data_IF_773914318172
#
_entry.id   IF_773914318172
#
_cell.length_a   1.000
_cell.length_b   1.000
_cell.length_c   1.000
_cell.angle_alpha   90.00
_cell.angle_beta   90.00
_cell.angle_gamma   90.00
#
_symmetry.space_group_name_H-M   'P 1'
#
loop_
_entity.id
_entity.type
_entity.pdbx_description
1 polymer ?
#
# COMPACT_ATOMS: atom_id res chain seq x y z
N UNK A 1 3.99 2.30 46.33
CA UNK A 1 3.53 3.20 46.44
C UNK A 1 4.19 3.87 45.24
N UNK A 2 4.92 3.57 44.33
CA UNK A 2 6.01 4.05 42.86
C UNK A 2 5.48 4.12 42.34
N UNK A 3 4.69 3.29 41.75
CA UNK A 3 3.40 3.27 40.11
C UNK A 3 2.24 4.54 39.67
N UNK A 4 2.46 5.08 40.41
CA UNK A 4 1.09 6.11 40.40
C UNK A 4 1.88 7.87 40.12
N UNK A 5 3.03 7.94 39.91
CA UNK A 5 3.70 9.31 39.94
C UNK A 5 4.23 9.08 38.67
N UNK A 6 4.21 7.93 37.91
CA UNK A 6 5.12 8.32 36.40
C UNK A 6 3.35 8.29 35.59
N UNK A 7 2.72 8.81 36.20
CA UNK A 7 1.15 8.48 35.21
C UNK A 7 0.96 9.63 35.19
N UNK A 8 1.44 10.81 35.73
CA UNK A 8 1.11 12.23 35.70
C UNK A 8 1.83 13.49 35.18
N UNK A 9 3.21 12.91 34.69
CA UNK A 9 4.14 13.97 33.89
C UNK A 9 3.91 13.93 32.41
N UNK A 10 3.19 13.05 31.74
CA UNK A 10 2.76 13.32 30.02
C UNK A 10 1.76 13.53 30.04
N UNK A 11 1.24 14.35 30.59
CA UNK A 11 -0.32 14.87 30.51
C UNK A 11 -0.59 16.71 30.37
N UNK A 12 0.92 17.41 30.69
CA UNK A 12 0.75 18.56 30.66
C UNK A 12 1.86 19.64 29.88
N UNK A 13 2.17 19.42 28.65
CA UNK A 13 2.60 20.35 28.17
C UNK A 13 1.45 20.42 26.98
N UNK A 14 0.47 20.99 26.57
CA UNK A 14 -0.49 21.81 26.50
C UNK A 14 0.67 22.90 26.30
N UNK A 15 0.58 23.69 24.34
CA UNK A 15 0.81 24.85 24.21
C UNK A 15 1.58 25.16 22.66
N UNK A 16 0.36 25.31 21.79
CA UNK A 16 0.50 25.85 20.34
C UNK A 16 1.62 26.95 20.38
N UNK A 17 2.58 26.28 19.88
CA UNK A 17 3.30 27.84 19.32
C UNK A 17 2.72 28.18 18.16
N UNK A 18 2.66 29.09 18.38
CA UNK A 18 2.07 30.29 17.29
C UNK A 18 3.05 30.55 15.70
N UNK A 19 2.04 29.97 15.14
CA UNK A 19 2.84 30.42 13.44
C UNK A 19 2.94 31.80 13.41
N UNK A 20 3.92 32.59 13.16
CA UNK A 20 4.06 34.10 13.34
C UNK A 20 3.37 34.11 11.66
N UNK A 21 2.69 35.34 11.67
CA UNK A 21 2.13 36.02 10.25
C UNK A 21 3.70 36.66 9.92
N UNK A 22 4.16 36.79 8.67
CA UNK A 22 5.07 37.65 8.37
C UNK A 22 4.60 38.32 6.83
N UNK A 23 3.50 38.74 6.64
CA UNK A 23 3.41 39.80 5.51
C UNK A 23 4.53 40.64 4.89
N UNK A 24 4.80 40.07 3.55
CA UNK A 24 5.10 41.02 2.75
C UNK A 24 4.41 40.76 1.22
N UNK A 25 3.92 41.48 0.41
CA UNK A 25 4.38 42.03 -0.73
C UNK A 25 3.87 40.84 -1.87
N UNK A 26 2.54 41.05 -2.50
CA UNK A 26 1.99 41.82 -3.50
C UNK A 26 2.75 41.48 -4.92
N UNK A 27 2.31 40.01 -6.08
CA UNK A 27 2.25 40.51 -7.27
C UNK A 27 0.61 39.39 -7.66
N UNK A 28 0.00 40.67 -8.70
CA UNK A 28 -1.37 39.78 -9.20
C UNK A 28 -0.72 38.96 -10.49
N UNK A 29 -1.34 38.03 -10.20
CA UNK A 29 -1.45 37.19 -11.68
C UNK A 29 -2.73 36.74 -11.22
N UNK A 30 -4.03 36.83 -12.15
CA UNK A 30 -4.97 36.27 -12.78
C UNK A 30 -4.93 34.86 -13.43
N UNK A 31 -4.73 33.78 -12.82
CA UNK A 31 -5.04 32.69 -13.47
C UNK A 31 -6.89 32.02 -13.10
N UNK A 32 -7.39 31.92 -13.99
CA UNK A 32 -8.84 30.96 -13.86
C UNK A 32 -8.73 29.72 -13.28
N UNK A 33 -10.01 29.12 -13.06
CA UNK A 33 -9.81 28.18 -11.92
C UNK A 33 -9.72 26.92 -12.97
N UNK A 34 -8.82 26.37 -13.28
CA UNK A 34 -8.61 25.16 -13.77
C UNK A 34 -8.67 23.77 -12.43
N UNK A 35 -9.40 23.56 -12.52
CA UNK A 35 -10.03 22.60 -11.85
C UNK A 35 -9.52 21.20 -12.25
N UNK A 36 -8.74 20.92 -11.49
CA UNK A 36 -7.67 19.54 -10.86
C UNK A 36 -8.71 18.66 -10.80
N UNK A 37 -9.15 17.89 -11.67
CA UNK A 37 -10.13 16.58 -11.92
C UNK A 37 -9.08 15.44 -11.36
N UNK A 38 -9.18 15.37 -9.68
CA UNK A 38 -8.76 14.11 -9.91
C UNK A 38 -9.51 12.83 -10.22
N UNK A 39 -8.30 12.50 -11.09
CA UNK A 39 -8.45 11.11 -11.27
C UNK A 39 -8.64 10.21 -10.90
N UNK A 40 -10.09 9.42 -10.67
CA UNK A 40 -10.29 8.69 -9.60
C UNK A 40 -9.11 7.28 -10.29
N UNK A 41 -8.06 7.17 -9.81
CA UNK A 41 -7.42 6.05 -10.02
C UNK A 41 -8.33 5.00 -9.66
N UNK A 42 -8.51 4.64 -10.40
CA UNK A 42 -9.06 2.58 -10.41
C UNK A 42 -8.29 1.85 -10.60
N UNK A 43 -8.13 1.50 -9.61
CA UNK A 43 -6.77 0.80 -9.12
C UNK A 43 -7.42 -0.67 -8.81
N UNK A 44 -6.89 -1.19 -10.39
CA UNK A 44 -7.14 -2.42 -10.61
C UNK A 44 -6.43 -3.31 -9.84
N UNK A 45 -7.14 -4.35 -8.83
CA UNK A 45 -6.43 -4.80 -7.88
C UNK A 45 -5.59 -5.83 -8.23
N UNK A 46 -4.39 -5.74 -8.10
CA UNK A 46 -3.10 -6.81 -8.94
C UNK A 46 -2.50 -7.58 -7.37
N UNK A 47 -2.62 -8.74 -7.34
CA UNK A 47 -2.07 -9.35 -6.80
C UNK A 47 -0.52 -9.86 -7.02
N UNK A 48 0.67 -9.44 -6.26
CA UNK A 48 2.18 -9.60 -7.10
C UNK A 48 2.97 -9.99 -5.35
N UNK A 49 4.05 -10.77 -6.31
CA UNK A 49 4.83 -11.01 -5.04
C UNK A 49 6.32 -12.31 -5.81
N UNK A 50 6.95 -12.95 -5.11
CA UNK A 50 8.04 -13.89 -5.06
C UNK A 50 7.57 -15.33 -4.85
N UNK A 51 7.83 -15.54 -6.49
CA UNK A 51 7.59 -17.47 -6.29
C UNK A 51 8.74 -18.04 -5.11
N UNK A 52 7.28 -18.61 -4.21
CA UNK A 52 8.39 -19.20 -3.56
C UNK A 52 8.68 -20.92 -3.53
N UNK A 53 7.98 -21.53 -4.12
CA UNK A 53 7.72 -23.30 -4.76
C UNK A 53 6.72 -23.05 -6.01
N UNK A 54 7.25 -24.40 -6.49
CA UNK A 54 6.93 -24.90 -7.68
C UNK A 54 6.55 -26.22 -7.96
N UNK A 55 5.21 -26.62 -8.25
CA UNK A 55 4.91 -27.92 -8.62
C UNK A 55 3.62 -28.39 -10.52
N UNK A 56 5.59 -29.37 -10.64
CA UNK A 56 4.68 -29.76 -11.89
C UNK A 56 3.77 -30.79 -12.03
N UNK A 57 2.61 -30.61 -12.73
CA UNK A 57 1.46 -31.66 -12.10
C UNK A 57 0.52 -31.76 -13.93
N UNK A 58 1.74 -32.18 -14.81
CA UNK A 58 1.25 -32.53 -16.59
C UNK A 58 0.61 -31.76 -17.46
N UNK A 59 -0.09 -30.93 -16.83
CA UNK A 59 -1.04 -29.47 -17.24
C UNK A 59 -0.82 -28.37 -16.81
N UNK A 60 -0.44 -28.57 -15.34
CA UNK A 60 -0.22 -27.04 -15.07
C UNK A 60 0.59 -26.95 -14.42
N UNK A 61 1.21 -25.52 -14.31
CA UNK A 61 2.60 -25.44 -13.17
C UNK A 61 1.77 -25.04 -11.96
N UNK A 62 1.77 -25.26 -10.81
CA UNK A 62 1.24 -25.01 -9.55
C UNK A 62 2.23 -23.09 -8.97
N UNK A 63 2.47 -22.30 -8.40
CA UNK A 63 3.05 -21.72 -8.40
C UNK A 63 3.10 -21.19 -6.95
N UNK A 64 3.56 -21.38 -5.79
CA UNK A 64 2.96 -20.34 -4.27
C UNK A 64 4.06 -19.02 -4.66
N UNK A 65 2.84 -18.10 -4.40
CA UNK A 65 3.45 -16.64 -4.08
C UNK A 65 3.31 -16.54 -2.70
N UNK A 66 4.58 -15.56 -2.69
CA UNK A 66 4.34 -14.63 -1.19
C UNK A 66 4.01 -13.54 -1.25
N UNK A 67 2.90 -12.77 -1.50
CA UNK A 67 2.38 -11.63 -1.25
C UNK A 67 3.76 -10.07 -1.14
N UNK A 68 4.05 -9.57 -1.78
CA UNK A 68 4.37 -8.45 -1.27
C UNK A 68 3.26 -6.99 -1.71
N UNK A 69 3.49 -6.53 -0.29
CA UNK A 69 1.82 -5.55 -0.33
C UNK A 69 2.80 -4.37 -0.61
N UNK A 70 4.15 -3.53 -0.92
CA UNK A 70 4.67 -2.62 -1.42
C UNK A 70 3.62 -1.73 -2.47
N UNK A 71 3.51 -0.86 -2.48
CA UNK A 71 2.53 -0.03 -3.60
C UNK A 71 1.03 -0.19 -2.88
N UNK A 72 0.11 -1.38 -2.26
CA UNK A 72 -1.19 -1.70 -2.37
C UNK A 72 -1.59 -1.08 -0.93
N UNK A 73 -3.00 -0.29 -0.91
CA UNK A 73 -3.40 0.00 0.01
C UNK A 73 -4.21 -0.96 0.89
N UNK A 74 -3.63 -2.09 1.78
CA UNK A 74 -4.39 -2.91 2.32
C UNK A 74 -5.44 -2.26 3.23
N UNK A 75 -6.53 -2.93 4.01
CA UNK A 75 -7.57 -2.36 4.92
C UNK A 75 -6.46 -3.01 5.62
N UNK A 76 -6.51 -1.96 6.72
CA UNK A 76 -5.78 -2.55 8.31
C UNK A 76 -5.96 -3.66 9.06
N UNK A 77 -5.01 -4.40 9.04
CA UNK A 77 -5.90 -6.23 9.53
C UNK A 77 -5.55 -7.40 8.89
N UNK A 78 -4.64 -7.06 7.13
CA UNK A 78 -4.61 -7.90 6.41
C UNK A 78 -3.09 -8.13 6.58
N UNK A 79 -2.91 -9.52 7.09
CA UNK A 79 -1.74 -10.26 7.29
C UNK A 79 -1.25 -10.58 5.68
N UNK A 80 0.20 -10.34 5.42
CA UNK A 80 0.91 -11.02 4.36
C UNK A 80 0.14 -13.18 3.93
N UNK A 81 -0.38 -12.54 2.72
CA UNK A 81 -0.81 -14.07 2.50
C UNK A 81 -0.41 -14.66 1.06
N UNK A 82 0.29 -15.76 1.77
CA UNK A 82 0.51 -16.54 0.42
C UNK A 82 -0.11 -17.09 -0.32
N UNK A 83 -0.44 -16.90 -1.46
CA UNK A 83 -1.51 -17.63 -2.48
C UNK A 83 -1.13 -18.72 -3.37
N UNK A 84 -1.54 -19.63 -3.95
CA UNK A 84 -1.47 -20.34 -5.24
C UNK A 84 -1.78 -19.70 -6.22
N UNK A 85 -1.15 -19.78 -7.06
CA UNK A 85 -1.50 -19.64 -8.99
C UNK A 85 -1.26 -21.08 -9.61
N UNK A 86 -2.37 -21.47 -10.66
CA UNK A 86 -2.11 -22.31 -11.17
C UNK A 86 -2.33 -21.64 -12.65
N UNK A 87 -0.77 -22.40 -13.64
CA UNK A 87 -0.78 -21.50 -15.00
C UNK A 87 -0.41 -22.82 -15.84
N UNK A 88 -0.50 -23.05 -16.98
CA UNK A 88 -0.62 -24.14 -18.15
C UNK A 88 1.03 -23.90 -18.66
N UNK A 89 1.50 -22.99 -18.99
CA UNK A 89 3.04 -22.62 -19.15
C UNK A 89 3.24 -21.75 -18.90
N UNK A 90 4.60 -21.94 -18.06
CA UNK A 90 5.32 -20.44 -17.64
C UNK A 90 6.93 -20.45 -17.65
N UNK A 91 7.21 -19.64 -18.12
CA UNK A 91 9.20 -19.41 -17.89
C UNK A 91 9.39 -18.82 -16.88
N UNK A 92 8.67 -18.42 -15.75
CA UNK A 92 8.63 -18.31 -14.18
C UNK A 92 9.58 -19.26 -13.44
N UNK A 93 10.55 -18.84 -12.81
CA UNK A 93 11.17 -20.07 -11.54
C UNK A 93 11.26 -19.19 -10.09
N UNK A 94 11.62 -20.16 -9.15
CA UNK A 94 11.56 -19.34 -7.91
C UNK A 94 12.64 -18.42 -8.14
N UNK A 95 12.04 -17.38 -6.90
CA UNK A 95 12.21 -16.19 -6.82
C UNK A 95 12.61 -14.95 -7.67
N UNK A 96 11.56 -15.48 -9.07
CA UNK A 96 10.74 -14.36 -9.72
C UNK A 96 10.00 -13.81 -9.01
N UNK A 97 9.69 -12.58 -9.30
CA UNK A 97 8.58 -11.64 -8.85
C UNK A 97 7.39 -11.55 -9.67
N UNK A 98 6.49 -11.80 -9.70
CA UNK A 98 5.15 -11.72 -10.94
C UNK A 98 4.06 -10.77 -10.29
N UNK A 99 3.31 -10.58 -11.41
CA UNK A 99 1.81 -9.71 -10.85
C UNK A 99 0.83 -10.65 -11.91
N UNK A 100 -0.38 -10.53 -11.12
CA UNK A 100 -1.58 -11.02 -11.47
C UNK A 100 -2.53 -10.47 -11.85
N UNK A 101 -3.50 -9.91 -12.55
CA UNK A 101 -4.65 -9.02 -12.62
C UNK A 101 -5.23 -10.08 -11.33
N UNK A 102 -6.64 -9.52 -10.71
CA UNK A 102 -7.61 -10.34 -10.26
C UNK A 102 -8.79 -9.95 -11.13
N UNK A 103 -9.41 -10.99 -12.28
CA UNK A 103 -10.42 -11.10 -12.48
C UNK A 103 -11.27 -12.04 -11.58
N UNK A 104 -12.65 -11.31 -11.45
CA UNK A 104 -13.54 -12.25 -11.28
C UNK A 104 -14.97 -13.11 -12.39
N UNK A 105 -14.62 -14.27 -12.39
CA UNK A 105 -15.53 -14.87 -13.30
C UNK A 105 -16.51 -15.23 -12.88
N UNK A 106 -17.54 -14.55 -14.11
CA UNK A 106 -19.19 -14.42 -13.71
C UNK A 106 -20.09 -15.68 -13.95
#
# INVERSE_FOLDING_TARGET
MNRIILLLIALTVVLFTQCTEVANNKTEQEVEPKQEQEASENIKPFYQGAIVETIDAGGYTYMLIHENLEGHKHEEGHEHKDFWVAVTQTSAEIGDEVRFQKEMVA
#
